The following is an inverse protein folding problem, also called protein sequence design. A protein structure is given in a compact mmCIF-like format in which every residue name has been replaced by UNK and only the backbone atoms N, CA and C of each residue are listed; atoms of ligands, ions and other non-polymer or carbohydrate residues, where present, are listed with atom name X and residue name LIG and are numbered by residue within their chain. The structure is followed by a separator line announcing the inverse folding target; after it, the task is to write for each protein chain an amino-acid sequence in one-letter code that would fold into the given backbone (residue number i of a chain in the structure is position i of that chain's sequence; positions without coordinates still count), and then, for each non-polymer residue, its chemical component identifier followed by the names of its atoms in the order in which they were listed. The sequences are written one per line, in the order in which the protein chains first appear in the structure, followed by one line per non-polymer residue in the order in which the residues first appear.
data_IF_904328029452
#
_entry.id   IF_904328029452
#
_cell.length_a   1.000
_cell.length_b   1.000
_cell.length_c   1.000
_cell.angle_alpha   90.00
_cell.angle_beta   90.00
_cell.angle_gamma   90.00
#
_symmetry.space_group_name_H-M   'P 1'
#
loop_
_entity.id
_entity.type
_entity.pdbx_description
1 polymer ?
#
# COMPACT_ATOMS: atom_id res chain seq x y z
N UNK A 1 -18.88 -25.59 19.67
CA UNK A 1 -18.41 -25.67 17.78
C UNK A 1 -16.87 -24.23 18.45
N UNK A 2 -15.89 -24.81 18.03
CA UNK A 2 -14.86 -23.93 18.14
C UNK A 2 -15.22 -23.05 16.75
N UNK A 3 -15.56 -21.59 16.95
CA UNK A 3 -15.05 -20.73 15.62
C UNK A 3 -13.80 -21.49 15.08
N UNK A 4 -13.88 -21.74 13.93
CA UNK A 4 -12.52 -21.83 13.21
C UNK A 4 -11.49 -20.58 13.42
N UNK A 5 -10.71 -20.61 13.90
CA UNK A 5 -9.64 -19.40 13.60
C UNK A 5 -9.41 -18.97 12.48
N UNK A 6 -10.06 -17.94 12.02
CA UNK A 6 -9.88 -17.11 10.51
C UNK A 6 -8.01 -16.67 10.91
N UNK A 7 -7.23 -17.49 9.38
CA UNK A 7 -6.05 -17.58 9.60
C UNK A 7 -5.65 -17.06 8.05
N UNK A 8 -5.27 -16.04 8.05
CA UNK A 8 -4.92 -15.21 6.49
C UNK A 8 -3.23 -15.32 6.44
N UNK A 9 -3.15 -15.16 4.95
CA UNK A 9 -1.55 -14.57 4.61
C UNK A 9 -1.70 -13.47 3.88
N UNK A 10 -0.71 -12.62 4.44
CA UNK A 10 -0.23 -11.28 3.20
C UNK A 10 0.94 -11.84 2.75
N UNK A 11 0.87 -11.25 1.61
CA UNK A 11 2.32 -11.74 0.60
C UNK A 11 2.62 -10.22 0.07
N UNK A 12 4.06 -9.79 0.13
CA UNK A 12 4.33 -9.05 -0.18
C UNK A 12 5.31 -8.77 -1.57
N UNK A 13 5.54 -8.72 -2.35
CA UNK A 13 6.68 -8.84 -3.62
C UNK A 13 7.29 -7.67 -3.99
N UNK A 14 8.05 -7.63 -3.48
CA UNK A 14 9.52 -6.49 -4.12
C UNK A 14 9.81 -6.79 -4.90
N UNK A 15 10.87 -5.48 -5.37
CA UNK A 15 12.13 -6.02 -6.68
C UNK A 15 13.11 -7.25 -6.24
N UNK A 16 13.10 -7.40 -4.80
CA UNK A 16 14.60 -7.48 -4.22
C UNK A 16 13.72 -8.89 -3.82
N UNK A 17 12.92 -9.18 -2.45
CA UNK A 17 12.11 -10.04 -2.21
C UNK A 17 10.65 -10.20 -2.17
N UNK A 18 10.30 -11.82 -1.89
CA UNK A 18 8.86 -11.85 -1.54
C UNK A 18 8.89 -11.84 0.25
N UNK A 19 7.70 -11.18 0.91
CA UNK A 19 8.08 -11.54 2.14
C UNK A 19 6.57 -12.56 2.94
N UNK A 20 6.25 -13.31 3.22
CA UNK A 20 4.80 -13.66 3.69
C UNK A 20 4.76 -13.19 5.30
N UNK A 21 3.55 -12.85 6.05
CA UNK A 21 3.23 -12.78 7.25
C UNK A 21 1.76 -13.57 7.33
N UNK A 22 2.03 -14.56 8.24
CA UNK A 22 0.13 -15.67 8.51
C UNK A 22 -0.52 -15.03 9.72
N UNK A 23 -1.29 -14.83 9.98
CA UNK A 23 -1.88 -13.87 11.15
C UNK A 23 -3.27 -14.54 11.73
N UNK A 24 -3.86 -14.34 12.64
CA UNK A 24 -4.85 -14.36 13.03
C UNK A 24 -5.45 -13.47 14.13
N UNK A 25 -7.02 -13.49 14.22
CA UNK A 25 -7.16 -12.13 15.12
C UNK A 25 -7.49 -13.28 16.62
N UNK A 26 -6.90 -12.56 17.60
CA UNK A 26 -7.13 -12.91 18.85
C UNK A 26 -7.53 -11.86 19.90
N UNK A 27 -8.61 -12.05 20.20
CA UNK A 27 -9.39 -10.99 21.12
C UNK A 27 -9.21 -9.58 20.79
N UNK A 28 -9.67 -9.46 19.62
CA UNK A 28 -9.53 -8.34 18.64
C UNK A 28 -7.93 -7.71 18.68
N UNK A 29 -6.98 -8.38 18.33
CA UNK A 29 -5.38 -8.37 18.09
C UNK A 29 -5.30 -9.22 17.33
N UNK A 30 -4.51 -8.54 16.70
CA UNK A 30 -4.03 -9.66 15.28
C UNK A 30 -2.54 -10.14 16.07
N UNK A 31 -2.36 -11.43 15.77
CA UNK A 31 -1.53 -12.08 16.07
C UNK A 31 -0.89 -12.70 15.06
N UNK A 32 0.46 -12.19 14.69
CA UNK A 32 1.56 -12.88 13.52
C UNK A 32 1.93 -14.55 14.31
N UNK A 33 1.20 -15.52 13.70
CA UNK A 33 2.00 -16.52 13.80
C UNK A 33 3.14 -16.84 13.02
N UNK A 34 3.52 -16.59 11.69
CA UNK A 34 4.38 -17.20 10.83
C UNK A 34 4.47 -15.74 10.31
N UNK A 35 6.14 -15.78 9.83
CA UNK A 35 6.78 -15.12 9.12
C UNK A 35 8.00 -15.68 7.93
N UNK A 36 7.86 -15.02 6.66
CA UNK A 36 8.78 -16.03 5.66
C UNK A 36 9.10 -14.64 4.80
N UNK A 37 10.30 -15.17 4.11
CA UNK A 37 11.06 -13.80 3.33
C UNK A 37 12.09 -14.91 2.59
N UNK A 38 11.93 -14.61 1.42
CA UNK A 38 12.92 -15.36 -0.13
C UNK A 38 13.13 -13.69 -1.21
N UNK A 39 14.70 -14.26 -0.93
CA UNK A 39 15.10 -12.89 -2.30
C UNK A 39 14.92 -13.47 -3.26
N UNK A 40 14.66 -12.71 -4.46
CA UNK A 40 14.20 -13.01 -5.63
C UNK A 40 15.37 -12.80 -6.05
N UNK A 41 15.10 -13.85 -7.10
CA UNK A 41 15.85 -14.27 -8.45
C UNK A 41 15.66 -14.60 -10.02
N UNK A 42 14.78 -14.37 -9.92
CA UNK A 42 13.72 -14.70 -11.64
C UNK A 42 13.23 -13.37 -11.67
N UNK A 43 12.00 -14.32 -13.03
CA UNK A 43 10.99 -13.30 -12.83
C UNK A 43 9.55 -13.35 -12.09
N UNK A 44 8.73 -12.54 -11.82
CA UNK A 44 7.63 -12.57 -10.82
C UNK A 44 6.66 -13.93 -10.75
N UNK A 45 6.64 -14.11 -12.08
CA UNK A 45 5.62 -15.25 -12.23
C UNK A 45 6.69 -16.97 -11.74
N UNK A 46 7.86 -16.64 -11.38
CA UNK A 46 9.08 -17.97 -11.48
C UNK A 46 9.15 -18.24 -9.84
N UNK A 47 9.57 -16.90 -9.22
CA UNK A 47 9.89 -16.45 -7.75
C UNK A 47 8.66 -16.96 -6.97
N UNK A 48 7.32 -16.13 -7.12
CA UNK A 48 6.01 -16.79 -6.38
C UNK A 48 5.69 -18.46 -6.60
N UNK A 49 5.91 -19.05 -7.31
CA UNK A 49 5.49 -20.20 -7.79
C UNK A 49 7.00 -20.67 -6.63
N UNK A 50 7.83 -20.59 -6.58
CA UNK A 50 9.41 -21.13 -5.90
C UNK A 50 8.93 -20.73 -4.13
N UNK A 51 8.59 -19.20 -4.16
CA UNK A 51 8.19 -19.33 -2.72
C UNK A 51 7.27 -20.41 -1.70
N UNK A 52 6.08 -19.98 -2.92
CA UNK A 52 4.87 -20.83 -2.21
C UNK A 52 5.20 -22.28 -2.27
N UNK A 53 6.05 -23.29 -2.98
CA UNK A 53 6.31 -24.13 -2.86
C UNK A 53 7.11 -24.37 -1.62
N UNK A 54 8.12 -23.56 -1.66
CA UNK A 54 9.27 -23.79 -0.74
C UNK A 54 8.48 -23.58 1.09
N UNK A 55 7.83 -22.70 0.91
CA UNK A 55 7.27 -22.98 2.37
C UNK A 55 5.78 -23.67 2.86
N UNK A 56 5.64 -24.19 1.63
CA UNK A 56 4.06 -25.36 1.37
C UNK A 56 2.88 -24.37 1.95
N UNK A 57 2.72 -23.52 1.64
CA UNK A 57 1.79 -22.09 1.16
C UNK A 57 0.32 -22.75 0.48
N UNK A 58 0.77 -23.85 -0.13
CA UNK A 58 -0.50 -24.68 -1.19
C UNK A 58 -2.38 -24.11 -0.76
N UNK A 59 -2.56 -24.27 1.11
CA UNK A 59 -3.43 -24.17 1.39
C UNK A 59 -3.67 -23.22 2.60
N UNK A 60 -4.44 -22.47 1.81
CA UNK A 60 -4.44 -21.04 2.49
C UNK A 60 -5.28 -20.30 2.07
N UNK A 61 -6.14 -18.88 2.69
CA UNK A 61 -6.17 -17.55 1.84
C UNK A 61 -5.19 -16.55 2.06
N UNK A 62 -5.04 -16.02 1.03
CA UNK A 62 -3.89 -15.13 0.85
C UNK A 62 -4.13 -13.95 -0.08
N UNK A 63 -3.80 -12.52 0.68
CA UNK A 63 -3.99 -11.30 -0.20
C UNK A 63 -2.59 -11.13 -0.27
N UNK A 64 -1.98 -10.76 -1.72
CA UNK A 64 -1.07 -10.23 -2.63
C UNK A 64 -1.18 -8.72 -2.79
N UNK A 65 0.11 -8.28 -2.66
CA UNK A 65 0.64 -7.05 -3.03
C UNK A 65 1.76 -6.99 -3.76
N UNK A 66 2.09 -6.40 -5.34
CA UNK A 66 3.47 -6.87 -5.89
C UNK A 66 3.77 -5.59 -6.22
N UNK A 67 5.16 -4.94 -6.33
CA UNK A 67 6.03 -4.00 -6.97
C UNK A 67 5.93 -3.67 -8.04
N UNK A 68 4.41 -3.17 -8.59
CA UNK A 68 4.19 -3.43 -10.34
C UNK A 68 3.72 -2.11 -10.43
N UNK A 69 4.38 -1.30 -11.29
CA UNK A 69 4.04 -0.23 -12.13
C UNK A 69 2.04 0.59 -11.63
N UNK A 70 2.11 1.31 -10.89
CA UNK A 70 1.01 1.76 -10.70
C UNK A 70 0.56 3.21 -10.40
N UNK A 71 -0.40 3.82 -11.25
CA UNK A 71 -0.71 4.99 -11.04
C UNK A 71 -1.86 5.09 -10.33
N UNK A 72 -2.14 5.87 -9.03
CA UNK A 72 -3.25 6.43 -8.74
C UNK A 72 -4.01 7.41 -8.32
N UNK A 73 -4.89 8.10 -8.57
CA UNK A 73 -5.48 9.53 -9.30
C UNK A 73 -7.25 9.32 -8.47
N UNK A 74 -7.38 10.58 -7.76
CA UNK A 74 -8.71 10.81 -7.55
C UNK A 74 -9.33 11.66 -8.62
N UNK A 75 -10.81 11.60 -8.60
CA UNK A 75 -11.68 12.11 -9.62
C UNK A 75 -12.96 12.70 -9.18
N UNK A 76 -13.03 13.67 -9.62
CA UNK A 76 -14.98 14.32 -8.81
C UNK A 76 -15.58 13.54 -9.82
N UNK A 77 -16.57 13.10 -9.05
CA UNK A 77 -17.62 11.81 -9.65
C UNK A 77 -19.11 12.67 -9.78
N UNK A 78 -20.00 12.54 -10.42
CA UNK A 78 -21.34 13.28 -9.70
C UNK A 78 -22.50 11.80 -10.45
N UNK A 79 -22.42 11.17 -9.26
CA UNK A 79 -23.29 9.80 -9.67
C UNK A 79 -24.89 9.98 -10.33
N UNK A 80 -25.08 11.46 -10.01
CA UNK A 80 -26.38 11.71 -10.68
C UNK A 80 -26.37 11.92 -12.63
N UNK A 81 -25.43 11.79 -12.63
CA UNK A 81 -24.97 12.42 -14.20
C UNK A 81 -24.60 11.44 -14.97
N UNK A 82 -23.45 10.42 -14.14
CA UNK A 82 -22.45 9.44 -14.92
C UNK A 82 -22.54 8.13 -14.14
N UNK A 83 -22.80 7.12 -14.89
CA UNK A 83 -22.29 5.97 -14.13
C UNK A 83 -20.70 5.76 -14.30
N UNK A 84 -20.23 5.10 -13.78
CA UNK A 84 -18.32 4.35 -13.48
C UNK A 84 -18.33 4.31 -14.26
N UNK A 85 -18.71 3.23 -15.27
CA UNK A 85 -18.16 2.56 -16.78
C UNK A 85 -18.08 3.80 -17.73
N UNK A 86 -19.05 4.52 -17.54
CA UNK A 86 -19.29 5.73 -18.79
C UNK A 86 -18.22 6.83 -18.35
N UNK A 87 -18.16 7.16 -17.20
CA UNK A 87 -17.17 8.36 -16.94
C UNK A 87 -15.59 7.88 -17.04
N UNK A 88 -15.27 6.39 -16.64
CA UNK A 88 -14.19 5.79 -16.96
C UNK A 88 -13.96 5.96 -18.70
N UNK A 89 -14.66 5.63 -19.72
CA UNK A 89 -14.55 5.53 -20.55
C UNK A 89 -14.04 6.71 -21.43
N UNK A 90 -14.66 7.90 -20.69
CA UNK A 90 -14.11 9.41 -21.39
C UNK A 90 -13.51 9.67 -20.80
N UNK A 91 -13.33 9.54 -19.46
CA UNK A 91 -12.22 11.02 -18.50
C UNK A 91 -10.90 9.54 -18.80
N UNK A 92 -10.63 8.84 -19.33
CA UNK A 92 -9.24 7.40 -19.24
C UNK A 92 -8.02 8.28 -19.70
N UNK A 93 -8.12 8.67 -20.87
CA UNK A 93 -7.13 8.60 -22.07
C UNK A 93 -6.11 10.33 -20.90
N UNK A 94 -7.10 11.00 -20.91
CA UNK A 94 -6.42 12.07 -20.21
C UNK A 94 -6.58 11.95 -18.84
N UNK A 95 -6.09 10.99 -17.72
CA UNK A 95 -6.26 10.76 -16.36
C UNK A 95 -4.80 9.92 -16.59
N UNK A 96 -4.09 9.13 -17.13
CA UNK A 96 -3.42 8.23 -16.50
C UNK A 96 -1.78 8.28 -17.63
N UNK A 97 -0.89 7.91 -17.06
CA UNK A 97 0.49 8.21 -18.16
C UNK A 97 0.97 7.70 -18.40
N UNK A 98 0.63 6.09 -18.33
CA UNK A 98 1.36 4.71 -18.83
C UNK A 98 2.27 4.71 -20.19
N UNK A 99 2.30 5.77 -21.08
CA UNK A 99 2.60 5.82 -22.28
C UNK A 99 2.51 4.90 -23.07
N UNK A 100 2.66 4.21 -23.85
CA UNK A 100 2.24 3.16 -24.78
C UNK A 100 2.23 1.65 -24.12
N UNK A 101 2.24 1.74 -23.03
CA UNK A 101 2.29 0.52 -21.86
C UNK A 101 0.68 0.16 -22.07
N UNK A 102 0.08 -0.52 -21.72
CA UNK A 102 -1.55 -1.12 -21.54
C UNK A 102 -1.47 -1.16 -20.34
N UNK A 103 -2.58 -0.69 -19.36
CA UNK A 103 -2.93 -0.82 -18.14
C UNK A 103 -4.06 -1.65 -17.74
N UNK A 104 -4.40 -2.07 -16.77
CA UNK A 104 -5.56 -2.84 -16.06
C UNK A 104 -6.21 -2.03 -15.22
N UNK A 105 -7.48 -1.31 -14.96
CA UNK A 105 -8.04 -0.26 -14.18
C UNK A 105 -8.68 -1.00 -13.57
N UNK A 106 -9.19 -0.44 -12.30
CA UNK A 106 -10.26 -0.39 -11.29
C UNK A 106 -9.97 0.81 -10.58
N UNK A 107 -11.50 0.84 -10.54
CA UNK A 107 -11.89 2.38 -10.01
C UNK A 107 -12.83 1.77 -8.11
N UNK A 108 -13.37 2.35 -7.74
CA UNK A 108 -14.09 2.41 -6.30
C UNK A 108 -14.76 3.96 -5.86
N UNK A 109 -15.69 4.13 -5.94
CA UNK A 109 -16.70 5.14 -5.27
C UNK A 109 -16.25 5.08 -3.77
N UNK A 110 -15.77 6.25 -3.91
CA UNK A 110 -15.79 7.08 -2.45
C UNK A 110 -16.87 8.24 -2.22
N UNK A 111 -17.27 8.52 -0.84
CA UNK A 111 -18.45 9.19 -0.26
C UNK A 111 -17.56 9.93 0.65
N UNK A 112 -17.29 11.58 0.16
CA UNK A 112 -16.81 12.37 1.53
C UNK A 112 -17.98 14.02 2.39
N UNK A 113 -17.41 13.95 3.21
CA UNK A 113 -18.18 14.84 3.77
C UNK A 113 -18.81 15.95 3.27
N UNK A 114 -20.00 16.21 3.14
CA UNK A 114 -20.94 16.87 2.41
C UNK A 114 -21.23 16.41 1.16
N UNK A 115 -21.75 14.79 1.10
CA UNK A 115 -22.13 14.46 -0.30
C UNK A 115 -20.99 15.04 -1.27
N UNK A 116 -20.06 15.08 -1.13
CA UNK A 116 -19.14 14.45 -2.75
C UNK A 116 -18.63 13.50 -2.80
N UNK A 117 -19.02 13.18 -4.30
CA UNK A 117 -18.54 11.75 -4.32
C UNK A 117 -17.25 11.63 -5.22
N UNK A 118 -16.49 10.87 -5.31
CA UNK A 118 -14.87 10.89 -5.87
C UNK A 118 -14.92 9.50 -6.64
N UNK A 119 -14.19 8.94 -7.50
CA UNK A 119 -13.57 7.96 -7.85
C UNK A 119 -12.12 8.05 -7.62
N UNK A 120 -12.07 7.05 -6.81
CA UNK A 120 -10.74 6.32 -6.66
C UNK A 120 -10.39 5.52 -7.52
N UNK A 121 -9.56 5.77 -8.60
CA UNK A 121 -8.57 4.95 -10.26
C UNK A 121 -7.41 4.48 -9.16
N UNK A 122 -7.00 3.26 -9.55
CA UNK A 122 -6.06 2.34 -9.41
C UNK A 122 -5.86 2.11 -11.31
N UNK A 123 -4.67 1.86 -11.71
CA UNK A 123 -4.12 1.75 -13.00
C UNK A 123 -2.83 0.90 -12.66
N UNK A 124 -2.81 -0.20 -12.87
CA UNK A 124 -1.98 -0.99 -13.04
C UNK A 124 -0.84 -1.28 -14.57
N UNK A 125 0.36 -1.80 -14.56
CA UNK A 125 0.85 -2.12 -15.83
C UNK A 125 0.24 -3.83 -15.68
N UNK A 126 -0.47 -4.22 -17.22
CA UNK A 126 -0.98 -5.16 -16.97
C UNK A 126 -0.03 -6.09 -17.86
N UNK A 127 0.99 -5.84 -18.43
CA UNK A 127 1.83 -7.55 -18.32
C UNK A 127 2.26 -7.56 -17.19
N UNK A 128 3.01 -7.02 -16.53
CA UNK A 128 3.45 -7.47 -15.15
C UNK A 128 2.40 -8.03 -14.12
N UNK A 129 1.19 -7.53 -14.16
CA UNK A 129 0.01 -8.35 -13.22
C UNK A 129 -0.34 -9.31 -13.90
N UNK A 130 -0.27 -9.63 -15.05
CA UNK A 130 -0.67 -11.12 -15.97
C UNK A 130 0.52 -12.06 -15.34
N UNK A 131 1.62 -11.67 -15.36
CA UNK A 131 2.85 -12.83 -14.83
C UNK A 131 2.48 -12.89 -13.14
N UNK A 132 2.41 -12.08 -12.56
CA UNK A 132 1.64 -12.59 -11.24
C UNK A 132 0.61 -13.31 -11.18
N UNK A 133 -0.26 -12.70 -11.97
CA UNK A 133 -1.56 -14.02 -12.12
C UNK A 133 -1.01 -15.15 -13.27
N UNK A 134 -0.46 -15.71 -13.69
CA UNK A 134 0.14 -16.80 -14.13
C UNK A 134 1.20 -17.48 -12.85
N UNK A 135 2.05 -16.97 -12.33
CA UNK A 135 2.94 -17.68 -11.40
C UNK A 135 1.23 -18.05 -10.33
N UNK A 136 0.49 -17.08 -9.81
CA UNK A 136 -0.56 -17.82 -8.55
C UNK A 136 -1.54 -19.08 -9.44
N UNK A 137 -1.46 -18.89 -10.31
CA UNK A 137 -2.39 -19.81 -11.48
C UNK A 137 -1.55 -21.36 -11.29
N UNK A 138 0.16 -21.01 -11.47
CA UNK A 138 0.66 -22.13 -11.73
C UNK A 138 0.91 -23.19 -10.08
N UNK A 139 0.65 -22.15 -8.54
CA UNK A 139 0.54 -22.56 -7.83
C UNK A 139 -0.51 -23.30 -7.43
N UNK A 140 -1.83 -23.42 -7.93
CA UNK A 140 -3.24 -23.71 -7.65
C UNK A 140 -3.25 -22.98 -5.92
N UNK A 141 -2.78 -21.89 -5.06
CA UNK A 141 -3.32 -21.17 -4.53
C UNK A 141 -4.36 -20.36 -4.66
N UNK A 142 -4.83 -19.92 -3.82
CA UNK A 142 -6.56 -19.22 -3.91
C UNK A 142 -6.14 -18.01 -3.27
N UNK A 143 -6.22 -17.25 -4.01
CA UNK A 143 -5.55 -15.79 -3.80
C UNK A 143 -7.24 -14.87 -3.98
N UNK A 144 -7.49 -14.24 -2.45
CA UNK A 144 -8.82 -13.36 -2.37
C UNK A 144 -8.33 -12.18 -3.32
N UNK A 145 -7.46 -11.26 -2.87
CA UNK A 145 -6.99 -10.44 -3.67
C UNK A 145 -5.90 -9.61 -3.74
N UNK A 146 -5.80 -8.91 -4.71
CA UNK A 146 -4.55 -8.53 -5.44
C UNK A 146 -4.37 -6.87 -5.51
N UNK A 147 -3.46 -6.40 -4.56
CA UNK A 147 -4.01 -4.62 -4.09
C UNK A 147 -2.53 -4.11 -4.73
N UNK A 148 -3.54 -2.92 -4.77
CA UNK A 148 -2.20 -1.37 -5.10
C UNK A 148 -0.90 -1.30 -4.21
N UNK A 149 0.33 -1.10 -5.12
CA UNK A 149 1.35 -0.83 -4.53
C UNK A 149 0.97 0.48 -4.89
N UNK A 150 1.59 1.51 -3.47
CA UNK A 150 1.59 0.61 -1.88
C UNK A 150 1.24 1.07 -0.90
N UNK A 151 -0.47 0.79 -1.21
CA UNK A 151 -1.32 1.07 -0.95
C UNK A 151 -1.57 0.14 0.80
N UNK A 152 -1.29 -1.20 0.87
CA UNK A 152 -1.42 -2.03 1.71
C UNK A 152 -0.85 -1.22 3.21
N UNK A 153 0.12 -0.49 3.46
CA UNK A 153 0.86 0.11 4.35
C UNK A 153 0.16 0.87 5.23
N UNK A 154 -1.07 1.41 4.65
CA UNK A 154 -2.19 2.05 5.33
C UNK A 154 -3.11 1.52 5.71
N UNK A 155 -3.05 -0.23 5.72
CA UNK A 155 -4.29 -0.92 6.71
C UNK A 155 -3.56 -1.14 8.16
N UNK A 156 -2.47 -1.01 7.80
CA UNK A 156 -1.64 -1.26 9.51
C UNK A 156 -2.52 -0.08 10.58
N UNK A 157 -2.72 1.27 9.59
CA UNK A 157 -3.46 1.68 10.09
C UNK A 157 -4.66 2.34 10.16
N UNK A 158 -5.23 1.54 9.70
CA UNK A 158 -7.07 1.29 9.81
C UNK A 158 -7.80 2.56 10.23
N UNK A 159 -7.50 3.10 11.18
CA UNK A 159 -8.56 3.95 12.39
C UNK A 159 -7.77 5.26 12.13
N UNK A 160 -6.42 5.82 11.08
CA UNK A 160 -5.86 7.08 11.06
C UNK A 160 -6.30 7.65 9.69
N UNK A 161 -6.71 8.71 9.60
CA UNK A 161 -7.16 9.46 8.83
C UNK A 161 -5.79 10.32 8.44
N UNK A 162 -5.40 10.62 7.81
CA UNK A 162 -4.43 11.77 7.22
C UNK A 162 -2.61 11.14 7.60
N UNK A 163 -2.97 10.28 7.16
CA UNK A 163 -1.18 9.45 7.01
C UNK A 163 -0.17 9.62 6.02
N UNK A 164 1.25 9.84 5.41
CA UNK A 164 1.83 10.23 4.77
C UNK A 164 2.51 9.18 4.41
N UNK A 165 2.49 8.70 3.19
CA UNK A 165 4.16 7.76 2.97
C UNK A 165 4.84 8.07 2.05
N UNK A 166 6.03 7.96 2.18
CA UNK A 166 7.34 8.30 1.49
C UNK A 166 8.25 6.97 1.24
N UNK A 167 8.41 6.81 -0.18
CA UNK A 167 9.83 5.80 -0.34
C UNK A 167 10.66 6.17 -1.24
N UNK A 168 11.69 6.03 -0.73
CA UNK A 168 13.03 6.76 -1.39
C UNK A 168 13.08 5.38 -2.61
N UNK A 169 13.72 5.96 -4.10
CA UNK A 169 14.26 5.80 -4.64
C UNK A 169 15.19 5.94 -5.67
N UNK A 170 15.85 5.45 -6.48
CA UNK A 170 17.19 6.04 -6.94
C UNK A 170 17.39 7.35 -7.32
N UNK A 171 16.03 8.03 -7.84
CA UNK A 171 15.99 9.18 -8.35
C UNK A 171 15.32 10.17 -7.45
N UNK A 172 14.69 9.86 -6.32
CA UNK A 172 14.01 10.86 -5.46
C UNK A 172 13.22 10.17 -4.48
N UNK A 173 12.28 10.50 -3.68
CA UNK A 173 11.43 9.98 -3.03
C UNK A 173 10.02 10.37 -3.38
N UNK A 174 8.91 9.06 -3.51
CA UNK A 174 7.93 8.72 -3.88
C UNK A 174 7.10 9.14 -2.72
N UNK A 175 5.78 10.26 -2.68
CA UNK A 175 5.51 10.61 -1.68
C UNK A 175 3.80 10.46 -1.84
N UNK A 176 2.79 9.61 -0.67
CA UNK A 176 1.63 9.21 -0.72
C UNK A 176 0.42 10.32 0.23
N UNK A 177 -0.13 10.65 0.21
CA UNK A 177 -1.13 11.46 1.15
C UNK A 177 -1.92 10.43 1.19
N UNK A 178 -2.67 9.96 2.41
CA UNK A 178 -4.05 8.89 2.38
C UNK A 178 -5.18 9.65 3.72
N UNK A 179 -5.97 9.75 2.86
CA UNK A 179 -7.57 9.66 3.57
C UNK A 179 -7.71 8.32 3.47
N UNK A 180 -7.90 7.69 4.95
CA UNK A 180 -8.65 6.17 4.98
C UNK A 180 -7.43 5.80 4.15
N UNK A 181 -8.72 4.56 3.35
CA UNK A 181 -7.67 3.55 2.11
C UNK A 181 -7.83 4.36 0.96
N UNK A 182 -7.51 5.66 0.62
CA UNK A 182 -7.91 6.56 -0.51
C UNK A 182 -6.09 7.38 -0.60
N UNK A 183 -5.84 7.75 -2.11
CA UNK A 183 -4.87 8.34 -2.07
C UNK A 183 -5.14 9.53 -2.42
N UNK A 184 -5.34 10.94 -1.85
CA UNK A 184 -5.66 12.31 -2.11
C UNK A 184 -4.51 12.82 -2.89
N UNK A 185 -3.29 12.88 -3.08
CA UNK A 185 -2.43 13.58 -3.31
C UNK A 185 -1.14 12.51 -3.73
N UNK A 186 -0.49 12.65 -4.58
CA UNK A 186 0.86 11.91 -4.98
C UNK A 186 1.45 13.50 -5.08
N UNK A 187 2.84 12.63 -5.55
CA UNK A 187 4.10 13.44 -5.71
C UNK A 187 5.79 12.92 -5.78
N UNK A 188 6.38 13.22 -6.38
CA UNK A 188 7.49 13.05 -6.21
C UNK A 188 8.79 14.27 -6.32
N UNK A 189 9.66 14.01 -5.24
CA UNK A 189 10.49 15.08 -4.97
C UNK A 189 12.21 14.84 -4.67
N UNK A 190 12.89 15.56 -4.35
CA UNK A 190 14.15 15.15 -3.84
C UNK A 190 14.27 14.77 -2.64
N UNK A 191 15.62 13.65 -1.80
CA UNK A 191 15.78 13.55 -0.83
C UNK A 191 16.12 14.23 -0.13
N UNK A 192 15.63 15.77 0.60
CA UNK A 192 16.43 16.76 1.12
C UNK A 192 15.18 17.11 2.08
N UNK A 193 15.34 17.97 3.16
CA UNK A 193 14.84 18.54 4.09
C UNK A 193 13.51 19.72 3.45
N UNK A 194 14.16 20.14 2.90
CA UNK A 194 13.30 21.45 2.55
C UNK A 194 12.32 20.90 1.53
N UNK A 195 12.78 19.87 0.74
CA UNK A 195 11.76 19.58 -0.30
C UNK A 195 10.87 18.41 0.17
N UNK A 196 10.95 17.89 0.99
CA UNK A 196 10.12 17.02 2.25
C UNK A 196 9.06 17.85 3.05
N UNK A 197 9.99 19.41 4.27
CA UNK A 197 9.05 19.64 4.37
C UNK A 197 7.97 20.37 3.31
N UNK A 198 8.62 20.99 2.43
CA UNK A 198 7.62 21.54 1.20
C UNK A 198 6.48 20.83 0.50
N UNK A 199 6.54 19.17 0.44
CA UNK A 199 5.80 18.62 -0.11
C UNK A 199 4.32 18.18 1.36
N UNK A 200 5.13 18.53 2.37
CA UNK A 200 4.43 17.35 3.58
C UNK A 200 3.19 19.14 3.99
N UNK A 201 3.66 19.92 3.82
CA UNK A 201 3.01 21.45 3.90
C UNK A 201 1.79 21.11 2.83
N UNK A 202 2.10 20.93 1.58
CA UNK A 202 1.14 20.68 0.70
C UNK A 202 -0.15 19.79 1.03
N UNK A 203 0.57 18.69 1.33
CA UNK A 203 -0.32 17.59 1.44
C UNK A 203 -1.58 17.55 2.99
N UNK A 204 -0.96 18.34 3.84
CA UNK A 204 -1.42 18.83 5.07
C UNK A 204 -2.39 19.35 4.51
N UNK A 205 -2.22 20.33 3.62
CA UNK A 205 -3.47 21.34 3.22
C UNK A 205 -4.60 20.45 2.28
N UNK A 206 -4.17 19.53 1.39
CA UNK A 206 -5.02 18.88 0.98
C UNK A 206 -5.87 17.89 1.45
N UNK A 207 -5.08 17.64 2.62
CA UNK A 207 -5.75 16.38 3.72
C UNK A 207 -6.96 17.09 4.47
N UNK A 208 -6.62 18.60 4.63
CA UNK A 208 -7.49 19.53 5.46
C UNK A 208 -8.54 19.87 4.52
N UNK A 209 -8.75 19.58 2.90
CA UNK A 209 -10.08 19.47 2.41
C UNK A 209 -11.25 18.19 2.44
N UNK A 210 -10.15 17.16 3.35
CA UNK A 210 -10.95 15.63 3.74
C UNK A 210 -11.03 16.06 5.34
N UNK A 211 -11.10 16.80 5.72
CA UNK A 211 -11.47 16.95 7.29
C UNK A 211 -10.53 17.07 8.19
N UNK A 212 -9.25 15.89 7.56
CA UNK A 212 -7.93 16.19 8.70
C UNK A 212 -7.50 17.46 8.76
N UNK A 213 -7.78 17.82 10.11
CA UNK A 213 -6.82 19.04 10.48
C UNK A 213 -5.42 18.81 10.93
N UNK A 214 -4.85 17.90 11.01
CA UNK A 214 -2.99 18.15 10.95
C UNK A 214 -2.92 16.33 10.36
N UNK A 215 -1.94 16.54 9.80
CA UNK A 215 -0.63 14.90 9.61
C UNK A 215 -0.81 14.14 10.80
N UNK A 216 -1.69 12.57 10.76
CA UNK A 216 -1.51 12.02 11.90
C UNK A 216 -0.36 11.30 12.22
N UNK A 217 0.47 10.75 11.09
CA UNK A 217 1.71 10.21 10.79
C UNK A 217 2.55 9.98 9.66
N UNK A 218 3.74 10.33 9.63
CA UNK A 218 4.38 10.12 8.45
C UNK A 218 5.21 8.81 8.23
N UNK A 219 5.26 7.59 7.59
CA UNK A 219 6.13 7.04 7.24
C UNK A 219 7.07 7.18 6.35
N UNK A 220 8.13 6.50 6.20
CA UNK A 220 9.49 6.86 5.69
C UNK A 220 9.76 5.74 5.14
N UNK A 221 10.00 4.69 3.78
CA UNK A 221 10.98 4.00 3.86
C UNK A 221 12.20 3.77 2.64
N UNK A 222 13.36 2.98 2.72
CA UNK A 222 14.41 3.38 1.67
C UNK A 222 13.99 1.83 1.31
N UNK A 223 13.85 1.97 -0.16
CA UNK A 223 13.63 0.77 -1.16
C UNK A 223 15.28 0.05 -0.59
N UNK A 224 15.31 -1.22 -0.69
CA UNK A 224 16.74 -1.94 -1.15
C UNK A 224 17.75 -1.43 -1.83
N UNK A 225 19.19 -1.91 -1.87
CA UNK A 225 20.12 -1.61 -2.56
C UNK A 225 20.13 -0.05 -2.75
N UNK A 226 19.66 0.90 -2.24
CA UNK A 226 20.33 2.30 -2.23
C UNK A 226 21.59 2.31 -1.93
N UNK A 227 22.39 3.41 -2.01
CA UNK A 227 23.65 4.00 -1.68
C UNK A 227 23.30 4.52 -0.19
N UNK A 228 24.18 4.71 0.64
CA UNK A 228 23.98 5.69 1.95
C UNK A 228 23.88 6.75 1.43
N UNK A 229 24.01 7.43 0.28
CA UNK A 229 23.68 8.96 0.01
C UNK A 229 22.55 9.29 -0.71
N UNK A 230 21.85 8.30 -0.86
CA UNK A 230 20.57 8.16 -1.77
C UNK A 230 19.39 7.93 -0.33
N UNK A 231 19.84 7.03 0.55
CA UNK A 231 19.04 6.63 1.81
C UNK A 231 18.47 8.18 2.78
N UNK A 232 17.28 7.66 2.96
CA UNK A 232 16.99 8.68 3.76
C UNK A 232 17.01 7.88 5.22
N UNK A 233 17.67 9.14 6.36
CA UNK A 233 18.33 8.35 7.64
C UNK A 233 17.37 8.98 8.65
N UNK A 234 17.26 8.70 9.75
CA UNK A 234 16.61 8.69 10.98
C UNK A 234 17.29 10.24 11.48
N UNK A 235 18.85 10.74 11.22
CA UNK A 235 18.60 11.95 11.65
C UNK A 235 18.13 13.27 10.27
N UNK A 236 18.28 13.24 9.65
CA UNK A 236 17.27 13.67 8.48
C UNK A 236 15.78 13.72 8.54
N UNK A 237 15.19 12.46 9.15
CA UNK A 237 13.80 12.98 9.36
C UNK A 237 13.71 13.76 10.77
N UNK A 238 14.56 13.55 11.97
CA UNK A 238 14.84 14.34 13.29
C UNK A 238 14.88 15.71 13.09
N UNK A 239 15.62 16.08 11.88
CA UNK A 239 15.64 17.61 11.37
C UNK A 239 14.60 18.21 11.09
N UNK A 240 13.54 17.21 10.85
CA UNK A 240 12.19 17.86 9.98
C UNK A 240 10.96 17.35 11.13
N UNK A 241 11.10 16.80 11.99
CA UNK A 241 10.35 16.27 12.85
C UNK A 241 9.92 15.95 14.10
N UNK A 242 11.41 16.49 14.47
CA UNK A 242 11.98 16.20 16.23
C UNK A 242 12.05 15.18 16.73
N UNK A 243 11.19 14.15 16.75
CA UNK A 243 10.73 13.15 17.16
C UNK A 243 10.65 11.51 15.98
N UNK A 244 12.07 11.18 15.74
CA UNK A 244 11.63 10.12 14.66
C UNK A 244 11.75 8.68 15.43
N UNK A 245 11.02 7.62 15.60
CA UNK A 245 11.54 6.16 15.77
C UNK A 245 11.20 5.11 15.36
N UNK A 246 12.00 3.77 14.82
CA UNK A 246 12.13 3.28 13.88
C UNK A 246 10.91 1.92 15.07
N UNK A 247 9.97 1.92 14.29
CA UNK A 247 8.70 1.29 15.15
C UNK A 247 7.66 0.14 13.94
N UNK A 248 8.12 -0.65 13.98
CA UNK A 248 7.01 -1.55 12.78
C UNK A 248 6.07 -1.47 13.50
N UNK A 249 5.19 -1.33 12.38
CA UNK A 249 3.22 -0.87 11.79
C UNK A 249 2.53 -1.14 12.94
N UNK A 250 2.96 -2.76 13.37
CA UNK A 250 2.12 -3.88 14.33
C UNK A 250 2.27 -3.39 15.69
N UNK A 251 3.39 -2.80 16.08
CA UNK A 251 3.60 -1.82 17.56
C UNK A 251 3.08 -0.44 17.44
N UNK A 252 2.36 0.32 16.26
CA UNK A 252 1.81 1.51 16.91
C UNK A 252 0.72 1.55 17.28
N UNK A 253 0.79 1.88 18.66
CA UNK A 253 -0.48 2.24 19.78
C UNK A 253 -1.34 3.36 19.14
N UNK A 254 -2.48 3.19 19.21
CA UNK A 254 -3.05 4.19 19.14
C UNK A 254 -3.05 5.73 19.79
N UNK A 255 -3.19 6.76 19.14
CA UNK A 255 -2.63 8.41 19.67
C UNK A 255 -1.11 8.61 19.74
N UNK A 256 -0.53 8.33 19.09
CA UNK A 256 0.73 9.08 18.37
C UNK A 256 0.96 9.17 17.23
N UNK A 257 1.30 10.39 16.89
CA UNK A 257 1.69 10.66 15.70
C UNK A 257 3.15 11.08 15.75
N UNK A 258 4.07 10.49 14.10
CA UNK A 258 4.74 9.90 14.48
C UNK A 258 5.75 9.91 13.33
N UNK A 259 6.76 10.36 13.05
CA UNK A 259 7.84 10.26 11.99
C UNK A 259 8.20 8.80 12.38
N UNK A 260 8.65 8.06 11.12
CA UNK A 260 8.54 6.01 11.19
C UNK A 260 9.80 6.25 10.15
N UNK A 261 11.12 5.48 10.25
CA UNK A 261 11.50 4.68 9.06
C UNK A 261 10.99 3.22 9.17
N UNK A 262 10.41 2.91 8.65
CA UNK A 262 9.29 1.17 8.45
C UNK A 262 10.54 0.73 7.46
N UNK A 263 10.44 -0.77 7.57
CA UNK A 263 10.72 -1.77 6.11
C UNK A 263 9.22 -2.34 5.52
N UNK A 264 9.74 -1.56 4.43
CA UNK A 264 8.59 -1.79 3.56
C UNK A 264 8.15 -3.14 3.08
N UNK A 265 8.75 -3.90 2.78
CA UNK A 265 8.43 -5.44 2.74
C UNK A 265 7.89 -6.03 3.74
N UNK A 266 7.82 -5.84 5.24
CA UNK A 266 7.26 -6.51 5.67
C UNK A 266 5.88 -5.94 6.59
N UNK A 267 6.14 -4.25 6.27
CA UNK A 267 4.85 -3.48 6.23
C UNK A 267 4.15 -3.89 5.60
N UNK A 268 4.31 -3.99 4.34
CA UNK A 268 3.41 -4.17 3.38
C UNK A 268 2.23 -5.35 3.39
N UNK A 269 3.48 -7.06 3.97
CA UNK A 269 2.67 -7.96 4.06
C UNK A 269 1.67 -7.77 5.15
N UNK A 270 2.07 -7.24 6.29
CA UNK A 270 1.63 -6.78 7.29
C UNK A 270 0.24 -6.98 6.81
N UNK A 271 0.28 -5.21 5.87
CA UNK A 271 -0.95 -4.82 6.08
C UNK A 271 -1.80 -5.54 4.85
N UNK A 272 -1.87 -6.25 4.42
CA UNK A 272 -1.80 -7.52 3.31
C UNK A 272 -2.61 -8.54 4.71
N UNK A 273 -1.96 -8.94 5.21
CA UNK A 273 -2.90 -10.06 6.54
C UNK A 273 -3.99 -9.25 6.41
N UNK A 274 -3.58 -8.18 7.09
CA UNK A 274 -4.67 -6.97 8.23
C UNK A 274 -5.58 -7.21 7.28
N UNK A 275 -5.63 -6.71 6.04
CA UNK A 275 -6.84 -6.39 5.11
C UNK A 275 -7.70 -7.79 4.83
N UNK A 276 -6.91 -9.23 4.87
CA UNK A 276 -7.28 -10.32 4.58
C UNK A 276 -8.24 -10.36 6.05
N UNK A 277 -7.97 -10.86 7.30
CA UNK A 277 -8.69 -10.85 8.50
C UNK A 277 -9.66 -9.99 8.26
N UNK A 278 -9.75 -8.43 8.25
CA UNK A 278 -10.49 -8.27 8.42
C UNK A 278 -12.02 -7.62 7.10
N UNK A 279 -11.46 -8.25 5.82
CA UNK A 279 -12.25 -8.83 4.91
C UNK A 279 -13.30 -10.08 5.44
N UNK A 280 -12.79 -10.64 5.72
CA UNK A 280 -13.16 -12.09 6.49
C UNK A 280 -14.55 -11.86 7.68
N UNK A 281 -13.68 -11.37 8.68
CA UNK A 281 -14.59 -10.45 10.06
C UNK A 281 -15.62 -9.80 10.21
N UNK A 282 -15.69 -8.84 9.35
CA UNK A 282 -16.91 -7.48 9.55
C UNK A 282 -17.11 -7.44 7.50
N UNK A 283 -17.96 -7.48 7.33
CA UNK A 283 -18.11 -6.84 5.95
C UNK A 283 -18.29 -5.22 6.33
N UNK A 284 -17.80 -4.46 5.58
CA UNK A 284 -17.51 -3.25 5.70
C UNK A 284 -18.59 -2.56 4.85
#
# INVERSE_FOLDING_TARGET
MKEKEQVHTGLSITENHIVAVTAHIENKTMIVTDAMEMKRTSTIDEDIVEFIRTYDLQEGAYSIVACIPTEMKMASFDPHNFDVKEFIKWNIEDTFTFGEHEFELDACRREYPRHNYYLFLAAVDRHQLELLRQGIRDTCASVDTIDCWPLPVTYGLLHRSGTVTGIVEPDGMHLWAWWKDTCVKECVIKVNGADISAALIEMEEVLQRFGVEEIQGVHFYNIHDLNEEQRIDINALQEVYGNTEYIPLMFLGRGRTRCILGNLDWDMAIGMATRGLHWIGQGW
#
